data_IF_532943007753
#
_entry.id   IF_532943007753
#
_cell.length_a   1.000
_cell.length_b   1.000
_cell.length_c   1.000
_cell.angle_alpha   90.00
_cell.angle_beta   90.00
_cell.angle_gamma   90.00
#
_symmetry.space_group_name_H-M   'P 1'
#
loop_
_entity.id
_entity.type
_entity.pdbx_description
1 polymer ?
#
# COMPACT_ATOMS: atom_id res chain seq x y z
N UNK A 1 16.82 -12.92 -5.05
CA UNK A 1 16.05 -11.47 -4.38
C UNK A 1 14.88 -11.46 -4.32
N UNK A 2 14.29 -11.02 -3.05
CA UNK A 2 12.70 -11.03 -2.61
C UNK A 2 12.93 -9.76 -1.15
N UNK A 3 12.16 -9.81 -0.77
CA UNK A 3 12.07 -8.84 0.38
C UNK A 3 13.02 -9.32 1.58
N UNK A 4 13.03 -10.25 1.93
CA UNK A 4 13.60 -10.99 3.13
C UNK A 4 15.11 -11.44 2.53
N UNK A 5 15.26 -11.33 1.37
CA UNK A 5 16.77 -11.41 0.70
C UNK A 5 17.26 -9.66 0.54
N UNK A 6 16.76 -9.03 0.42
CA UNK A 6 17.37 -7.55 0.83
C UNK A 6 17.25 -7.26 2.12
N UNK A 7 16.39 -7.50 3.00
CA UNK A 7 16.37 -7.49 4.96
C UNK A 7 17.80 -7.80 5.21
N UNK A 8 17.73 -9.14 5.00
CA UNK A 8 18.93 -9.94 5.38
C UNK A 8 20.49 -9.48 4.96
N UNK A 9 20.27 -9.03 3.53
CA UNK A 9 21.51 -8.16 2.62
C UNK A 9 22.16 -7.27 3.92
N UNK A 10 21.09 -6.32 3.81
CA UNK A 10 20.85 -5.00 5.06
C UNK A 10 21.39 -4.89 5.97
N UNK A 11 20.95 -6.23 7.19
CA UNK A 11 21.13 -6.50 7.92
C UNK A 11 23.16 -7.06 7.97
N UNK A 12 23.01 -7.38 7.41
CA UNK A 12 24.77 -7.95 7.65
C UNK A 12 25.58 -6.93 6.59
N UNK A 13 25.29 -5.96 5.82
CA UNK A 13 25.90 -5.11 5.79
C UNK A 13 26.20 -3.90 7.68
N UNK A 14 25.09 -4.37 8.39
CA UNK A 14 25.40 -3.76 9.62
C UNK A 14 24.30 -2.22 9.14
N UNK A 15 23.37 -2.21 8.27
CA UNK A 15 22.08 -1.38 8.01
C UNK A 15 21.55 -1.52 7.91
N UNK A 16 20.51 -2.15 8.87
CA UNK A 16 19.42 -3.00 9.07
C UNK A 16 18.27 -2.06 8.94
N UNK A 17 17.19 -2.32 8.29
CA UNK A 17 16.00 -1.19 8.46
C UNK A 17 15.00 -1.59 9.63
N UNK A 18 14.92 -0.18 10.22
CA UNK A 18 13.67 -0.21 11.11
C UNK A 18 11.74 -0.61 10.60
N UNK A 19 12.04 -0.04 9.42
CA UNK A 19 10.29 -0.28 8.74
C UNK A 19 10.56 -0.26 7.45
N UNK A 20 9.89 -1.30 7.27
CA UNK A 20 9.16 -1.60 5.58
C UNK A 20 7.59 -0.99 5.47
N UNK A 21 7.37 -0.43 3.82
CA UNK A 21 6.35 -0.27 3.74
C UNK A 21 5.79 -0.52 2.81
N UNK A 22 4.36 -1.39 3.05
CA UNK A 22 3.89 -2.25 2.02
C UNK A 22 2.90 -2.06 1.29
N UNK A 23 3.00 -0.98 -0.47
CA UNK A 23 1.86 -0.71 -1.07
C UNK A 23 1.50 -1.52 -2.16
N UNK A 24 0.75 -2.59 -1.85
CA UNK A 24 0.46 -3.50 -2.59
C UNK A 24 -1.21 -3.65 -3.13
N UNK A 25 -1.23 -4.41 -4.45
CA UNK A 25 -2.80 -4.92 -4.62
C UNK A 25 -3.21 -4.29 -5.94
N UNK A 26 -2.58 -3.01 -6.31
CA UNK A 26 -3.31 -2.38 -7.15
C UNK A 26 -3.54 -3.27 -8.88
N UNK A 27 -2.18 -3.96 -9.07
CA UNK A 27 -2.52 -5.04 -10.04
C UNK A 27 -3.07 -6.01 -10.04
N UNK A 28 -3.05 -6.61 -8.77
CA UNK A 28 -3.54 -7.47 -8.54
C UNK A 28 -5.30 -7.85 -8.56
N UNK A 29 -5.69 -6.48 -8.37
CA UNK A 29 -6.94 -6.06 -8.66
C UNK A 29 -7.52 -7.04 -9.95
N UNK A 30 -6.77 -6.06 -10.74
CA UNK A 30 -6.73 -6.52 -12.28
C UNK A 30 -6.84 -8.23 -12.83
N UNK A 31 -6.03 -9.06 -12.07
CA UNK A 31 -6.06 -10.37 -12.28
C UNK A 31 -6.80 -11.27 -11.55
N UNK A 32 -7.10 -10.58 -10.25
CA UNK A 32 -8.54 -10.89 -9.30
C UNK A 32 -9.69 -11.12 -10.43
N UNK A 33 -10.16 -9.54 -10.94
CA UNK A 33 -11.29 -9.65 -11.61
C UNK A 33 -10.92 -10.17 -13.10
N UNK A 34 -9.69 -10.94 -13.97
CA UNK A 34 -9.98 -12.01 -14.58
C UNK A 34 -9.71 -12.90 -14.65
N UNK A 35 -9.78 -13.21 -13.08
CA UNK A 35 -10.17 -15.12 -13.02
C UNK A 35 -9.10 -15.54 -12.58
N UNK A 36 -7.45 -14.84 -12.96
CA UNK A 36 -6.60 -16.32 -12.43
C UNK A 36 -6.68 -16.02 -11.17
N UNK A 37 -6.66 -15.53 -9.86
CA UNK A 37 -6.57 -15.95 -8.61
C UNK A 37 -7.84 -15.51 -7.77
N UNK A 38 -7.78 -15.76 -6.63
CA UNK A 38 -8.79 -15.06 -5.38
C UNK A 38 -8.61 -13.87 -4.28
N UNK A 39 -9.39 -13.49 -4.64
CA UNK A 39 -9.00 -11.80 -3.70
C UNK A 39 -8.39 -12.56 -2.37
N UNK A 40 -8.82 -13.70 -1.59
CA UNK A 40 -8.24 -14.26 -0.29
C UNK A 40 -6.68 -14.23 -0.88
N UNK A 41 -6.15 -15.12 -1.88
CA UNK A 41 -4.81 -15.53 -2.26
C UNK A 41 -4.25 -14.37 -2.11
N UNK A 42 -4.83 -12.53 -2.67
CA UNK A 42 -3.58 -11.44 -2.63
C UNK A 42 -3.75 -11.12 -1.08
N UNK A 43 -4.44 -11.15 -0.36
CA UNK A 43 -4.50 -10.46 1.60
C UNK A 43 -3.58 -11.87 1.62
N UNK A 44 -3.43 -13.06 1.72
CA UNK A 44 -2.47 -13.82 2.44
C UNK A 44 -0.90 -13.03 1.39
N UNK A 45 -0.62 -13.30 0.36
CA UNK A 45 0.67 -12.65 -0.45
C UNK A 45 0.99 -11.54 0.99
N UNK A 46 0.45 -10.86 0.58
CA UNK A 46 0.14 -9.20 1.32
C UNK A 46 1.24 -9.67 2.42
N UNK A 47 -0.18 -10.64 3.61
CA UNK A 47 -0.09 -10.62 4.75
C UNK A 47 1.81 -11.68 5.18
N UNK A 48 2.19 -12.23 4.12
CA UNK A 48 3.23 -12.91 4.30
C UNK A 48 4.28 -11.92 3.82
N UNK A 49 3.95 -10.62 3.17
CA UNK A 49 5.24 -9.63 2.90
C UNK A 49 5.54 -8.65 4.45
N UNK A 50 4.40 -8.44 5.07
CA UNK A 50 4.57 -8.18 6.53
C UNK A 50 5.15 -9.02 7.38
N UNK A 51 4.68 -10.48 7.80
CA UNK A 51 5.59 -11.06 7.94
C UNK A 51 6.84 -11.24 8.06
N UNK A 52 7.09 -11.38 6.88
CA UNK A 52 8.76 -11.89 6.39
C UNK A 52 9.70 -10.09 6.79
N UNK A 53 9.03 -9.15 7.14
CA UNK A 53 9.60 -7.98 7.33
C UNK A 53 9.42 -8.21 8.97
N UNK A 54 8.44 -8.85 9.71
CA UNK A 54 8.25 -8.36 10.95
C UNK A 54 9.49 -9.28 11.68
N UNK A 55 9.59 -10.89 10.90
CA UNK A 55 10.42 -11.91 11.17
C UNK A 55 12.21 -11.08 10.94
N UNK A 56 12.38 -10.11 10.34
CA UNK A 56 13.70 -9.61 10.37
C UNK A 56 13.48 -8.31 11.34
N UNK A 57 12.71 -8.09 12.02
CA UNK A 57 12.82 -7.14 13.23
C UNK A 57 12.51 -5.69 12.93
N UNK A 58 11.54 -5.98 11.30
CA UNK A 58 11.08 -4.34 11.01
C UNK A 58 9.74 -4.24 11.53
N UNK A 59 8.86 -3.08 12.23
CA UNK A 59 7.55 -2.50 11.77
C UNK A 59 7.19 -2.58 10.54
N UNK A 60 6.52 -2.49 10.03
CA UNK A 60 5.35 -2.45 8.83
C UNK A 60 4.45 -1.20 8.48
N UNK A 61 4.26 -0.41 7.11
CA UNK A 61 2.98 0.48 7.11
C UNK A 61 2.33 -0.54 6.36
N UNK A 62 1.24 -0.51 6.55
CA UNK A 62 0.33 -1.18 6.06
C UNK A 62 -0.50 -0.48 4.87
N UNK A 63 -0.45 -0.24 3.77
CA UNK A 63 -1.05 1.32 2.91
C UNK A 63 -2.15 0.81 2.19
N UNK A 64 -3.22 1.55 1.94
CA UNK A 64 -4.65 0.94 1.49
C UNK A 64 -4.12 1.32 -0.10
N UNK A 65 -4.65 0.90 -0.85
CA UNK A 65 -4.94 1.13 -2.50
C UNK A 65 -5.81 2.03 -2.90
N UNK A 66 -5.16 3.36 -4.03
CA UNK A 66 -6.25 4.53 -4.23
C UNK A 66 -7.31 3.67 -4.89
N UNK A 67 -8.27 4.87 -5.01
CA UNK A 67 -9.18 5.07 -5.95
C UNK A 67 -8.64 4.86 -7.12
N UNK A 68 -8.56 4.68 -8.60
CA UNK A 68 -7.81 5.22 -10.03
C UNK A 68 -9.08 4.63 -11.29
N UNK A 69 -8.62 5.27 -12.16
CA UNK A 69 -9.38 5.73 -13.09
C UNK A 69 -9.98 4.43 -14.14
N UNK A 70 -9.45 3.37 -13.92
CA UNK A 70 -9.58 2.20 -14.34
C UNK A 70 -11.19 1.73 -13.57
N UNK A 71 -11.27 2.22 -12.77
CA UNK A 71 -12.48 1.51 -12.03
C UNK A 71 -13.66 2.12 -12.65
N UNK A 72 -13.52 3.24 -13.64
CA UNK A 72 -14.31 3.80 -14.54
C UNK A 72 -14.49 2.64 -15.53
N UNK A 73 -13.99 1.71 -15.69
CA UNK A 73 -13.72 1.03 -17.47
C UNK A 73 -13.85 -0.36 -17.09
N UNK A 74 -13.82 -0.71 -15.62
CA UNK A 74 -14.07 -2.21 -15.42
C UNK A 74 -15.23 -1.86 -13.99
N UNK A 75 -16.04 -2.89 -14.17
CA UNK A 75 -17.15 -3.13 -13.42
C UNK A 75 -16.37 -4.21 -12.59
N UNK A 76 -16.97 -3.65 -10.81
CA UNK A 76 -16.35 -4.68 -9.34
C UNK A 76 -15.17 -5.00 -9.32
N UNK A 77 -14.38 -3.49 -10.27
CA UNK A 77 -12.86 -3.65 -9.38
C UNK A 77 -12.84 -2.54 -8.34
N UNK A 78 -13.45 -1.59 -7.95
CA UNK A 78 -13.88 -0.67 -6.82
C UNK A 78 -14.28 -1.41 -5.80
N UNK A 79 -15.24 -2.57 -5.74
CA UNK A 79 -15.95 -3.37 -5.15
C UNK A 79 -14.51 -4.51 -4.19
N UNK A 80 -13.45 -5.09 -5.41
CA UNK A 80 -12.37 -5.62 -5.17
C UNK A 80 -11.80 -5.01 -4.23
N UNK A 81 -11.37 -3.44 -4.51
CA UNK A 81 -10.69 -3.16 -3.83
C UNK A 81 -10.90 -2.38 -2.73
N UNK A 82 -11.83 -2.04 -2.87
CA UNK A 82 -13.07 -1.71 -1.02
C UNK A 82 -12.54 -2.99 -0.45
N UNK A 83 -12.89 -4.22 -0.44
CA UNK A 83 -12.86 -5.45 0.31
C UNK A 83 -11.77 -5.60 0.62
N UNK A 84 -10.56 -5.35 -0.47
CA UNK A 84 -9.37 -5.58 -0.01
C UNK A 84 -8.81 -4.16 1.00
N UNK A 85 -9.18 -3.18 0.76
CA UNK A 85 -8.56 -2.68 1.55
C UNK A 85 -9.32 -2.74 3.20
N UNK A 86 -10.16 -3.31 3.17
CA UNK A 86 -11.36 -3.23 4.48
C UNK A 86 -10.00 -4.60 5.40
N UNK A 87 -9.70 -5.89 4.23
CA UNK A 87 -8.52 -6.85 4.66
C UNK A 87 -7.47 -5.91 5.81
N UNK A 88 -6.78 -5.62 4.69
CA UNK A 88 -5.61 -4.63 5.27
C UNK A 88 -6.01 -3.66 6.18
N UNK A 89 -7.36 -3.17 6.54
CA UNK A 89 -6.69 -2.16 8.21
C UNK A 89 -7.27 -3.14 9.06
N UNK A 90 -8.19 -4.34 8.81
CA UNK A 90 -8.33 -5.26 9.89
C UNK A 90 -7.20 -5.99 9.88
N UNK A 91 -6.15 -6.17 9.11
CA UNK A 91 -5.00 -6.75 9.35
C UNK A 91 -3.83 -6.08 10.41
N UNK A 92 -3.90 -4.46 10.25
CA UNK A 92 -3.47 -3.69 10.61
C UNK A 92 -3.86 -3.24 12.60
N UNK A 93 -5.49 -3.47 12.49
CA UNK A 93 -5.72 -3.48 13.43
C UNK A 93 -6.02 -4.81 14.40
N UNK A 94 -5.81 -5.76 13.89
CA UNK A 94 -5.11 -7.21 14.73
C UNK A 94 -4.05 -7.01 15.12
N UNK A 95 -2.94 -6.48 14.52
CA UNK A 95 -1.52 -6.04 14.58
C UNK A 95 -1.26 -5.31 14.71
N UNK A 96 -1.29 -4.22 16.22
CA UNK A 96 -1.02 -2.66 16.12
C UNK A 96 0.59 -2.79 17.05
N UNK A 97 1.06 -3.69 17.37
CA UNK A 97 2.42 -3.26 18.00
C UNK A 97 3.17 -3.47 16.86
N UNK A 98 3.34 -4.39 15.65
CA UNK A 98 3.95 -4.31 14.18
C UNK A 98 3.46 -3.85 13.44
N UNK A 99 2.36 -3.05 13.42
CA UNK A 99 2.15 -1.90 11.96
C UNK A 99 1.12 -1.05 12.62
N UNK A 100 1.44 -0.07 11.20
CA UNK A 100 1.03 1.35 11.08
C UNK A 100 0.06 1.14 10.09
N UNK A 101 -1.45 1.03 10.24
CA UNK A 101 -1.99 1.49 9.18
C UNK A 101 -1.39 3.05 8.58
N UNK A 102 -1.25 3.18 7.56
CA UNK A 102 -1.01 4.71 6.67
C UNK A 102 -2.49 4.30 4.88
N UNK A 103 -3.68 4.94 6.27
CA UNK A 103 -4.97 5.00 5.00
C UNK A 103 -4.66 5.73 3.70
N UNK A 104 -3.93 5.56 2.95
CA UNK A 104 -3.42 6.08 1.72
C UNK A 104 -4.72 6.50 1.22
N UNK A 105 -5.80 5.20 0.64
CA UNK A 105 -6.91 5.86 0.01
C UNK A 105 -7.59 6.65 0.55
N UNK A 106 -7.90 6.61 1.76
CA UNK A 106 -8.82 7.48 2.70
C UNK A 106 -8.56 9.14 2.32
N UNK A 107 -7.12 9.57 1.99
CA UNK A 107 -6.71 10.71 1.79
C UNK A 107 -5.60 11.08 0.67
N UNK A 108 -5.73 10.10 -0.16
CA UNK A 108 -6.00 10.62 -2.02
C UNK A 108 -6.82 9.81 -2.70
N UNK A 109 -7.81 10.51 -2.99
CA UNK A 109 -9.23 10.19 -3.62
C UNK A 109 -9.74 10.09 -4.98
N UNK A 110 -9.46 9.91 -6.02
CA UNK A 110 -9.07 9.92 -7.49
C UNK A 110 -10.68 10.97 -8.18
N UNK A 111 -11.75 9.89 -7.77
CA UNK A 111 -13.21 10.43 -8.15
C UNK A 111 -14.04 11.91 -7.69
N UNK A 112 -13.42 12.00 -6.02
CA UNK A 112 -14.05 13.05 -5.28
C UNK A 112 -13.30 14.98 -6.15
N UNK A 113 -11.17 14.20 -6.44
CA UNK A 113 -11.00 15.20 -7.02
C UNK A 113 -10.74 15.67 -7.80
N UNK A 114 -10.55 16.92 -7.75
CA UNK A 114 -10.33 18.18 -9.31
C UNK A 114 -10.50 17.38 -10.24
N UNK A 115 -10.70 18.54 -11.84
CA UNK A 115 -9.74 17.55 -13.13
C UNK A 115 -9.00 18.63 -12.78
N UNK A 116 -8.30 19.66 -12.62
CA UNK A 116 -6.70 20.35 -12.43
C UNK A 116 -6.12 19.19 -11.39
N UNK A 117 -6.52 18.75 -10.33
CA UNK A 117 -5.65 18.25 -9.55
C UNK A 117 -5.30 16.47 -9.88
N UNK A 118 -6.63 16.69 -10.38
CA UNK A 118 -6.29 15.03 -11.55
C UNK A 118 -4.98 14.69 -12.59
N UNK A 119 -4.96 15.98 -13.42
CA UNK A 119 -4.29 16.55 -14.36
C UNK A 119 -2.77 16.35 -13.72
N UNK A 120 -2.68 16.90 -12.34
CA UNK A 120 -1.43 17.53 -11.44
C UNK A 120 -1.00 16.31 -11.30
N UNK A 121 -1.43 15.48 -10.69
CA UNK A 121 -0.67 14.58 -9.85
C UNK A 121 -0.98 12.84 -10.40
N UNK A 122 -2.14 12.71 -11.29
CA UNK A 122 -2.63 11.44 -12.03
C UNK A 122 -1.11 11.23 -13.30
N UNK A 123 -0.99 10.49 -13.79
CA UNK A 123 0.00 10.31 -15.47
C UNK A 123 -1.23 9.81 -16.38
N UNK A 124 -1.51 8.15 -16.03
CA UNK A 124 -2.76 7.57 -16.92
C UNK A 124 -3.45 7.26 -16.11
N UNK A 125 -3.62 7.67 -14.97
CA UNK A 125 -4.52 6.91 -14.36
C UNK A 125 -4.70 5.62 -13.41
N UNK A 126 -3.45 5.59 -13.31
CA UNK A 126 -3.24 4.42 -12.69
C UNK A 126 -1.61 4.82 -11.69
N UNK A 127 -0.39 4.99 -12.69
CA UNK A 127 0.01 5.65 -12.23
C UNK A 127 0.08 7.34 -11.58
N UNK A 128 1.40 7.71 -10.57
CA UNK A 128 1.24 9.12 -10.49
C UNK A 128 2.82 9.73 -10.92
N UNK A 129 2.19 11.09 -11.53
CA UNK A 129 3.58 12.16 -11.71
C UNK A 129 4.45 12.13 -10.52
N UNK A 130 5.46 12.81 -11.08
CA UNK A 130 6.26 13.31 -9.71
C UNK A 130 5.78 14.29 -8.86
N UNK A 131 4.81 15.07 -8.81
CA UNK A 131 3.91 15.66 -8.06
C UNK A 131 3.20 14.66 -7.22
N UNK A 132 2.86 14.30 -7.65
CA UNK A 132 1.88 12.59 -7.75
C UNK A 132 1.99 12.03 -6.24
N UNK A 133 3.79 11.36 -6.80
CA UNK A 133 4.56 10.89 -5.90
C UNK A 133 4.79 11.88 -4.75
N UNK A 134 5.42 12.93 -4.94
CA UNK A 134 5.48 14.13 -3.84
C UNK A 134 4.08 14.05 -2.55
N UNK A 135 3.08 13.92 -3.53
CA UNK A 135 1.88 14.24 -2.57
C UNK A 135 1.40 12.89 -1.66
N UNK A 136 2.07 12.00 -2.63
CA UNK A 136 1.64 10.65 -1.80
C UNK A 136 3.19 10.12 -0.42
N UNK A 137 4.02 11.13 -0.82
CA UNK A 137 4.65 11.00 0.59
C UNK A 137 4.78 12.12 1.50
N UNK A 138 3.93 13.14 1.46
CA UNK A 138 3.07 14.02 2.27
C UNK A 138 1.98 13.25 2.99
N UNK A 139 1.44 12.65 2.22
CA UNK A 139 0.58 11.79 3.16
C UNK A 139 0.89 10.60 4.24
N UNK A 140 2.02 9.52 3.49
CA UNK A 140 2.68 9.15 4.26
C UNK A 140 3.73 8.93 5.25
N UNK A 141 3.94 10.54 4.96
CA UNK A 141 4.66 10.64 6.18
C UNK A 141 3.98 11.06 7.36
N UNK A 142 2.78 11.54 7.48
CA UNK A 142 2.10 12.45 8.19
C UNK A 142 1.78 10.81 9.04
N UNK A 143 1.53 9.95 9.06
CA UNK A 143 1.29 8.55 9.59
C UNK A 143 2.58 8.02 10.51
N UNK A 144 3.82 8.47 10.23
CA UNK A 144 5.52 8.24 10.59
C UNK A 144 5.26 9.06 11.76
N UNK A 145 5.19 10.27 11.47
CA UNK A 145 4.67 11.45 12.54
C UNK A 145 4.32 11.48 13.19
N UNK A 146 2.72 10.31 13.51
CA UNK A 146 1.83 10.92 14.11
C UNK A 146 2.18 9.00 15.06
N UNK A 147 3.10 8.00 14.66
CA UNK A 147 3.48 6.96 15.63
C UNK A 147 4.56 7.37 16.26
N UNK A 148 5.34 8.68 16.63
CA UNK A 148 6.13 8.48 17.15
C UNK A 148 7.09 8.13 16.48
N UNK A 149 7.41 7.29 15.61
CA UNK A 149 8.60 7.06 14.97
C UNK A 149 10.01 8.25 14.55
N UNK A 150 10.92 8.26 15.36
CA UNK A 150 11.66 9.02 15.03
C UNK A 150 12.60 7.94 13.90
N UNK A 151 12.82 8.65 12.75
CA UNK A 151 13.59 8.40 11.53
C UNK A 151 14.72 8.18 11.74
#
# INVERSE_FOLDING_TARGET
>A
PGLGGALRQAEAAGQPFRMVIILAGTNDLSRVYSGAYGLDQVVENIRRLHEVAHEAGCKTGVVTVPEMKAERSFKNISALRVDLNEMLRKYAEENPDSTILMDFAKNFTYFSMSNEDRQKYWDDGIHFTAKGYDKMAEIISQYLTTANISL
#
